data_IF_028439032882
#
_entry.id   IF_028439032882
#
_cell.length_a   1.000
_cell.length_b   1.000
_cell.length_c   1.000
_cell.angle_alpha   90.00
_cell.angle_beta   90.00
_cell.angle_gamma   90.00
#
_symmetry.space_group_name_H-M   'P 1'
#
loop_
_entity.id
_entity.type
_entity.pdbx_description
1 polymer ?
#
# COMPACT_ATOMS: atom_id res chain seq x y z
N UNK A 1 -17.35 21.43 -13.88
CA UNK A 1 -16.72 19.97 -13.65
C UNK A 1 -14.98 20.86 -13.99
N UNK A 2 -14.19 20.46 -13.10
CA UNK A 2 -12.55 20.68 -13.99
C UNK A 2 -12.37 20.20 -14.54
N UNK A 3 -11.54 20.21 -15.76
CA UNK A 3 -11.06 19.87 -16.98
C UNK A 3 -9.37 19.00 -15.94
N UNK A 4 -10.32 17.82 -15.39
CA UNK A 4 -8.74 16.54 -14.88
C UNK A 4 -8.22 16.48 -16.21
N UNK A 5 -6.83 17.27 -16.35
CA UNK A 5 -5.53 16.61 -17.22
C UNK A 5 -5.75 15.26 -16.99
N UNK A 6 -5.34 14.25 -17.63
CA UNK A 6 -5.11 13.13 -17.53
C UNK A 6 -3.91 12.65 -17.09
N UNK A 7 -3.64 11.76 -16.16
CA UNK A 7 -2.78 11.40 -15.47
C UNK A 7 -1.42 10.58 -16.68
N UNK A 8 -0.54 11.08 -16.76
CA UNK A 8 0.60 10.47 -17.80
C UNK A 8 1.02 9.26 -16.58
N UNK A 9 -0.02 8.04 -16.75
CA UNK A 9 0.38 7.05 -16.01
C UNK A 9 1.43 6.25 -16.20
N UNK A 10 1.51 5.93 -17.38
CA UNK A 10 3.13 5.21 -17.97
C UNK A 10 4.74 6.02 -17.76
N UNK A 11 4.56 6.35 -16.66
CA UNK A 11 6.05 6.94 -16.45
C UNK A 11 6.27 6.82 -14.67
N UNK A 12 7.35 6.93 -14.39
CA UNK A 12 8.39 6.80 -13.19
C UNK A 12 7.48 8.15 -12.27
N UNK A 13 7.37 7.76 -11.05
CA UNK A 13 6.86 8.93 -10.06
C UNK A 13 7.55 8.29 -8.89
N UNK A 14 7.98 9.38 -7.95
CA UNK A 14 8.62 9.25 -6.41
C UNK A 14 7.04 9.50 -6.39
N UNK A 15 6.72 8.22 -4.94
CA UNK A 15 6.17 7.91 -4.29
C UNK A 15 6.85 7.83 -2.51
N UNK A 16 8.13 7.73 -2.48
CA UNK A 16 8.45 8.08 -0.91
C UNK A 16 9.90 8.34 -1.06
N UNK A 17 10.76 8.97 -0.44
CA UNK A 17 12.15 8.82 0.24
C UNK A 17 12.50 7.43 1.30
N UNK A 18 13.21 7.25 0.91
CA UNK A 18 13.77 5.94 1.23
C UNK A 18 13.48 5.75 3.05
N UNK A 19 14.13 7.58 3.42
CA UNK A 19 13.71 7.10 5.56
C UNK A 19 12.34 7.17 5.30
N UNK A 20 11.35 7.01 4.70
CA UNK A 20 9.74 7.37 5.25
C UNK A 20 9.09 6.17 5.23
N UNK A 21 9.84 4.66 4.59
CA UNK A 21 9.21 3.44 4.87
C UNK A 21 10.51 3.11 5.32
N UNK A 22 9.47 2.40 6.60
CA UNK A 22 9.87 0.94 7.45
C UNK A 22 9.11 0.18 7.65
N UNK A 23 8.91 -0.16 8.57
CA UNK A 23 7.79 -1.33 9.14
C UNK A 23 6.67 -1.10 9.47
N UNK A 24 6.65 0.58 9.68
CA UNK A 24 5.20 0.82 9.94
C UNK A 24 4.62 0.91 8.00
N UNK A 25 3.08 0.36 8.33
CA UNK A 25 2.17 0.91 6.54
C UNK A 25 1.94 2.08 6.53
N UNK A 26 2.81 2.46 5.36
CA UNK A 26 2.59 4.05 4.79
C UNK A 26 1.73 4.54 4.18
N UNK A 27 0.41 4.60 3.91
CA UNK A 27 -0.19 5.70 3.26
C UNK A 27 0.26 6.53 2.32
N UNK A 28 -0.29 6.59 0.98
CA UNK A 28 0.18 7.58 0.00
C UNK A 28 -0.28 7.53 -0.97
N UNK A 29 -0.79 8.61 -1.74
CA UNK A 29 -1.80 8.40 -3.10
C UNK A 29 -1.02 9.39 -4.11
N UNK A 30 -1.20 8.38 -5.12
CA UNK A 30 -0.34 9.07 -6.24
C UNK A 30 -0.79 8.40 -7.79
N UNK A 31 -1.16 9.85 -8.40
CA UNK A 31 -2.32 9.96 -9.35
C UNK A 31 -3.53 9.58 -9.52
N UNK A 32 -3.82 9.86 -8.13
CA UNK A 32 -5.25 9.55 -7.66
C UNK A 32 -5.47 8.12 -7.01
N UNK A 33 -4.66 6.91 -6.81
CA UNK A 33 -4.58 5.68 -6.51
C UNK A 33 -3.91 5.61 -4.82
N UNK A 34 -4.74 5.09 -4.43
CA UNK A 34 -4.28 4.70 -3.32
C UNK A 34 -3.02 3.82 -3.16
N UNK A 35 -2.03 3.84 -2.22
CA UNK A 35 -1.13 3.24 -1.80
C UNK A 35 -1.15 2.63 -0.64
N UNK A 36 -0.32 1.64 -0.27
CA UNK A 36 0.39 1.09 0.87
C UNK A 36 1.73 0.76 1.06
N UNK A 37 2.94 1.17 1.42
CA UNK A 37 4.42 1.06 1.23
C UNK A 37 4.87 0.31 2.28
N UNK A 38 5.77 -0.54 2.40
CA UNK A 38 6.41 -0.81 3.76
C UNK A 38 7.40 -1.43 3.45
N UNK A 39 8.75 -1.88 4.31
CA UNK A 39 9.75 -2.51 3.80
C UNK A 39 9.38 -4.33 4.35
N UNK A 40 9.85 -5.28 3.89
CA UNK A 40 9.89 -6.77 3.75
C UNK A 40 11.05 -6.98 5.47
N UNK A 41 10.47 -7.99 6.03
CA UNK A 41 11.00 -7.64 7.34
C UNK A 41 12.36 -8.97 6.53
N UNK A 42 12.42 -9.70 5.83
CA UNK A 42 13.55 -10.60 5.48
C UNK A 42 15.11 -10.15 5.28
N UNK A 43 14.47 -8.70 3.80
CA UNK A 43 15.66 -8.68 3.14
C UNK A 43 15.33 -7.03 3.25
N UNK A 44 14.97 -6.25 3.65
CA UNK A 44 14.30 -4.71 3.76
C UNK A 44 13.82 -4.08 2.36
N UNK A 45 14.09 -5.15 1.54
CA UNK A 45 13.34 -4.59 0.35
C UNK A 45 11.64 -4.22 0.17
N UNK A 46 11.73 -2.98 -0.20
CA UNK A 46 10.22 -2.15 -0.36
C UNK A 46 8.75 -3.06 -1.18
N UNK A 47 7.97 -2.72 -0.59
CA UNK A 47 6.87 -3.44 -0.91
C UNK A 47 5.75 -2.15 -0.88
N UNK A 48 5.18 -1.97 -2.10
CA UNK A 48 4.01 -1.30 -2.72
C UNK A 48 2.75 -2.06 -2.80
N UNK A 49 1.88 -2.06 -2.30
CA UNK A 49 0.38 -2.74 -2.85
C UNK A 49 -0.24 -1.58 -2.99
N UNK A 50 -1.34 -1.72 -3.51
CA UNK A 50 -2.98 -1.21 -3.77
C UNK A 50 -3.35 -0.73 -2.63
N UNK A 51 -3.76 0.15 -1.69
CA UNK A 51 -4.09 0.62 -0.49
C UNK A 51 -5.43 0.26 0.28
N UNK A 52 -5.77 -0.45 -0.69
CA UNK A 52 -7.16 -0.81 -0.24
C UNK A 52 -7.41 -2.17 -0.34
N UNK A 53 -8.38 -2.73 0.69
CA UNK A 53 -8.88 -4.14 0.95
C UNK A 53 -9.82 -4.66 -0.18
N UNK A 54 -9.35 -5.60 -1.07
CA UNK A 54 -10.11 -5.45 -2.19
C UNK A 54 -11.79 -6.43 -1.68
N UNK A 55 -12.26 -6.77 0.09
CA UNK A 55 -13.12 -7.04 0.16
C UNK A 55 -14.75 -5.76 0.07
N UNK A 56 -13.90 -4.39 1.00
CA UNK A 56 -14.71 -3.85 1.27
C UNK A 56 -13.77 -2.14 0.82
N UNK A 57 -12.89 -2.21 0.48
CA UNK A 57 -12.07 -1.33 0.63
C UNK A 57 -11.57 -0.25 1.63
N UNK A 58 -11.43 -1.14 2.57
CA UNK A 58 -10.91 -0.73 3.88
C UNK A 58 -9.47 -0.03 3.81
N UNK A 59 -8.87 1.23 4.03
CA UNK A 59 -7.75 1.70 4.08
C UNK A 59 -6.72 0.73 4.65
N UNK A 60 -5.88 0.03 3.33
CA UNK A 60 -4.82 -0.90 4.26
C UNK A 60 -3.61 -0.42 5.52
N UNK A 61 -3.35 1.12 5.06
CA UNK A 61 -2.17 1.71 5.55
C UNK A 61 -3.01 2.34 7.41
N UNK A 62 -4.27 2.07 7.51
CA UNK A 62 -5.10 2.57 8.85
C UNK A 62 -4.98 1.31 9.70
N UNK A 63 -4.84 1.63 10.96
CA UNK A 63 -5.07 0.97 12.38
C UNK A 63 -6.59 0.83 12.27
N UNK A 64 -6.83 -0.99 12.51
CA UNK A 64 -5.94 -1.91 13.17
C UNK A 64 -5.56 -2.61 12.48
N UNK A 65 -5.03 -2.21 10.80
CA UNK A 65 -4.38 -3.16 10.33
C UNK A 65 -2.69 -3.27 10.45
N UNK A 66 -2.46 -4.17 10.93
CA UNK A 66 -0.99 -4.37 10.44
C UNK A 66 -0.13 -5.75 9.79
N UNK A 67 0.85 -5.78 10.02
CA UNK A 67 1.74 -6.55 9.15
C UNK A 67 1.49 -7.79 10.04
N UNK A 68 1.70 -9.47 9.45
CA UNK A 68 1.63 -10.19 10.67
C UNK A 68 3.17 -11.16 9.69
N UNK A 69 4.35 -11.06 9.85
CA UNK A 69 5.73 -11.40 8.79
C UNK A 69 5.76 -10.18 8.07
N UNK A 70 5.51 -10.63 6.64
CA UNK A 70 5.25 -9.35 5.75
C UNK A 70 4.10 -9.98 4.84
N UNK A 71 3.22 -9.97 5.70
CA UNK A 71 1.46 -10.07 5.16
C UNK A 71 0.92 -9.44 5.43
N UNK A 72 0.44 -8.37 4.84
CA UNK A 72 -0.49 -7.42 5.42
C UNK A 72 -1.70 -7.47 6.13
N UNK A 73 -2.02 -8.09 7.56
CA UNK A 73 -3.67 -8.24 7.68
C UNK A 73 -4.52 -7.01 8.17
N UNK A 74 -5.86 -7.35 7.16
CA UNK A 74 -6.78 -6.03 6.77
C UNK A 74 -7.16 -5.88 8.13
N UNK A 75 -7.08 -4.46 8.99
CA UNK A 75 -7.95 -4.38 9.90
C UNK A 75 -9.60 -4.33 10.36
N UNK A 76 -10.24 -4.99 9.03
CA UNK A 76 -11.55 -5.05 9.02
C UNK A 76 -12.11 -6.09 9.36
N UNK A 77 -11.76 -6.93 8.79
CA UNK A 77 -12.23 -8.67 8.57
C UNK A 77 -10.98 -9.47 8.33
N UNK A 78 -9.67 -9.39 8.44
CA UNK A 78 -8.75 -10.01 8.92
C UNK A 78 -8.50 -10.77 7.11
N UNK A 79 -8.34 -10.12 5.90
CA UNK A 79 -7.87 -10.48 4.85
C UNK A 79 -6.27 -10.32 4.66
N UNK A 80 -6.15 -11.24 4.54
CA UNK A 80 -4.25 -11.21 4.37
C UNK A 80 -3.79 -11.50 3.13
N UNK A 81 -2.70 -10.03 3.04
CA UNK A 81 -1.99 -10.25 1.63
C UNK A 81 -1.02 -10.30 1.51
N UNK A 82 -0.03 -11.40 1.12
CA UNK A 82 1.73 -11.50 0.62
C UNK A 82 2.00 -10.12 0.57
N UNK A 83 3.44 -10.19 -0.06
CA UNK A 83 4.33 -8.99 -0.67
C UNK A 83 4.00 -8.72 -1.81
N UNK A 84 3.27 -9.74 -2.83
CA UNK A 84 2.64 -9.82 -4.21
C UNK A 84 1.37 -9.05 -4.22
N UNK A 85 0.77 -9.35 -3.15
CA UNK A 85 -1.03 -8.55 -2.94
C UNK A 85 -1.98 -9.73 -3.15
N UNK A 86 -1.59 -11.13 -3.36
CA UNK A 86 -1.86 -12.12 -2.91
C UNK A 86 -2.74 -12.18 -1.74
N UNK A 87 -4.42 -12.13 -1.78
CA UNK A 87 -4.90 -13.29 -1.01
C UNK A 87 -4.44 -13.73 -0.61
N UNK A 88 -3.72 -14.71 1.08
CA UNK A 88 -3.46 -15.83 1.81
C UNK A 88 -4.10 -16.21 3.25
#
# INVERSE_FOLDING_TARGET
MPHMTAFARNQWYVAAYSHEVGRELLGRTVLGEPLVLYRAEEDGSPVVLHGRCVHRRYPLSEAPTRLDGDRIVCGYHGFTYDTTGTCV
#
